data_IF_400868541659
#
_entry.id   IF_400868541659
#
_cell.length_a   1.000
_cell.length_b   1.000
_cell.length_c   1.000
_cell.angle_alpha   90.00
_cell.angle_beta   90.00
_cell.angle_gamma   90.00
#
_symmetry.space_group_name_H-M   'P 1'
#
loop_
_entity.id
_entity.type
_entity.pdbx_description
1 polymer ?
#
# COMPACT_ATOMS: atom_id res chain seq x y z
N UNK A 1 -25.15 -22.02 -51.01
CA UNK A 1 -24.10 -22.35 -50.20
C UNK A 1 -22.95 -21.40 -50.12
N UNK A 2 -22.28 -20.64 -50.62
CA UNK A 2 -21.44 -19.58 -51.01
C UNK A 2 -21.83 -18.65 -49.47
N UNK A 3 -22.65 -18.15 -50.20
CA UNK A 3 -22.99 -16.67 -48.95
C UNK A 3 -23.25 -17.20 -47.44
N UNK A 4 -23.32 -18.96 -46.86
CA UNK A 4 -23.73 -19.09 -45.13
C UNK A 4 -21.86 -19.29 -45.23
N UNK A 5 -21.39 -19.60 -45.65
CA UNK A 5 -19.87 -19.99 -45.62
C UNK A 5 -19.25 -18.66 -45.45
N UNK A 6 -19.38 -17.69 -46.25
CA UNK A 6 -19.07 -16.12 -46.05
C UNK A 6 -19.37 -15.56 -44.47
N UNK A 7 -20.24 -15.84 -44.15
CA UNK A 7 -21.49 -15.06 -43.21
C UNK A 7 -20.51 -15.88 -41.63
N UNK A 8 -20.02 -17.07 -41.95
CA UNK A 8 -19.47 -18.09 -41.18
C UNK A 8 -17.65 -17.34 -40.72
N UNK A 9 -17.40 -17.44 -41.97
CA UNK A 9 -16.47 -16.92 -42.04
C UNK A 9 -15.86 -15.42 -41.02
N UNK A 10 -16.55 -14.36 -41.30
CA UNK A 10 -17.21 -13.20 -40.67
C UNK A 10 -17.08 -13.44 -39.21
N UNK A 11 -18.12 -13.96 -38.77
CA UNK A 11 -18.48 -14.77 -37.84
C UNK A 11 -17.22 -15.02 -36.96
N UNK A 12 -16.43 -15.78 -37.38
CA UNK A 12 -15.38 -16.18 -37.05
C UNK A 12 -14.52 -15.54 -36.67
N UNK A 13 -14.13 -14.50 -37.74
CA UNK A 13 -12.87 -13.34 -37.90
C UNK A 13 -12.74 -12.41 -36.77
N UNK A 14 -14.72 -12.01 -36.35
CA UNK A 14 -14.93 -11.13 -35.27
C UNK A 14 -15.10 -11.76 -34.05
N UNK A 15 -14.99 -13.27 -33.83
CA UNK A 15 -14.38 -13.80 -32.76
C UNK A 15 -12.83 -13.63 -31.88
N UNK A 16 -12.40 -14.01 -33.46
CA UNK A 16 -10.63 -14.17 -33.36
C UNK A 16 -10.35 -12.66 -32.87
N UNK A 17 -10.58 -11.44 -33.16
CA UNK A 17 -10.55 -10.27 -32.61
C UNK A 17 -10.81 -10.27 -31.59
N UNK A 18 -11.64 -10.61 -30.61
CA UNK A 18 -12.69 -10.66 -29.75
C UNK A 18 -11.84 -11.37 -28.54
N UNK A 19 -11.06 -12.65 -28.95
CA UNK A 19 -10.27 -13.41 -28.05
C UNK A 19 -8.90 -12.89 -28.42
N UNK A 20 -8.11 -12.36 -29.31
CA UNK A 20 -6.84 -11.54 -29.45
C UNK A 20 -7.45 -10.67 -28.67
N UNK A 21 -7.87 -10.19 -27.59
CA UNK A 21 -8.50 -9.00 -27.01
C UNK A 21 -6.83 -7.86 -26.97
N UNK A 22 -8.16 -6.40 -27.46
CA UNK A 22 -7.09 -5.42 -27.72
C UNK A 22 -6.32 -5.35 -26.48
N UNK A 23 -4.71 -5.25 -26.55
CA UNK A 23 -3.43 -4.99 -25.55
C UNK A 23 -4.04 -3.00 -25.38
N UNK A 24 -5.26 -3.10 -24.43
CA UNK A 24 -5.39 -1.54 -24.14
C UNK A 24 -4.33 -1.00 -23.37
N UNK A 25 -3.34 -0.37 -23.33
CA UNK A 25 -2.19 0.03 -22.89
C UNK A 25 -2.63 0.59 -21.50
N UNK A 26 -3.83 0.67 -21.17
CA UNK A 26 -4.78 0.93 -20.03
C UNK A 26 -4.68 0.78 -18.49
N UNK A 27 -3.55 -0.39 -18.23
CA UNK A 27 -3.22 -0.96 -17.25
C UNK A 27 -1.62 -1.33 -16.86
N UNK A 28 -0.74 -0.45 -17.99
CA UNK A 28 0.39 -0.67 -18.24
C UNK A 28 1.24 -0.06 -16.47
N UNK A 29 2.51 -0.55 -16.16
CA UNK A 29 2.73 0.07 -14.85
C UNK A 29 3.35 1.15 -14.96
N UNK A 30 2.72 2.10 -13.88
CA UNK A 30 3.11 3.34 -14.33
C UNK A 30 3.65 3.97 -12.40
N UNK A 31 3.90 5.52 -12.46
CA UNK A 31 4.35 6.01 -11.26
C UNK A 31 4.25 7.55 -10.51
N UNK A 32 3.74 8.02 -9.86
CA UNK A 32 3.35 9.25 -9.56
C UNK A 32 4.98 10.08 -9.75
N UNK A 33 6.47 9.35 -9.90
CA UNK A 33 7.23 10.51 -10.37
C UNK A 33 8.31 9.29 -10.90
N UNK A 34 9.28 9.83 -11.65
CA UNK A 34 10.08 8.99 -12.83
C UNK A 34 10.54 7.94 -11.98
N UNK A 35 11.83 8.16 -10.78
CA UNK A 35 11.86 7.32 -9.89
C UNK A 35 11.10 6.65 -8.49
N UNK A 36 9.91 6.69 -8.56
CA UNK A 36 8.71 6.55 -7.96
C UNK A 36 8.43 4.86 -7.63
N UNK A 37 8.06 4.16 -6.66
CA UNK A 37 7.58 3.04 -7.27
C UNK A 37 6.64 2.68 -8.38
N UNK A 38 7.17 1.59 -8.98
CA UNK A 38 6.29 0.83 -10.04
C UNK A 38 4.82 0.61 -9.53
N UNK A 39 3.75 1.40 -9.97
CA UNK A 39 2.32 0.62 -9.92
C UNK A 39 1.60 -0.06 -10.50
N UNK A 40 1.68 -1.48 -10.22
CA UNK A 40 0.76 -2.12 -11.41
C UNK A 40 -0.26 -2.89 -10.27
N UNK A 41 -1.19 -3.63 -11.22
CA UNK A 41 -1.71 -4.53 -10.28
C UNK A 41 -0.71 -5.67 -9.25
N UNK A 42 -1.63 -5.98 -8.46
CA UNK A 42 -3.25 -5.50 -8.06
C UNK A 42 -3.18 -3.96 -7.28
N UNK A 43 -2.27 -3.56 -7.42
CA UNK A 43 -2.33 -1.76 -7.02
C UNK A 43 -2.68 -1.11 -8.75
N UNK A 44 -3.51 0.00 -8.26
CA UNK A 44 -3.77 1.22 -8.83
C UNK A 44 -3.83 2.57 -8.77
N UNK A 45 -3.43 3.59 -9.28
CA UNK A 45 -3.35 4.89 -9.25
C UNK A 45 -4.32 5.75 -9.35
N UNK A 46 -5.41 6.27 -7.87
CA UNK A 46 -6.69 6.31 -8.13
C UNK A 46 -7.20 7.86 -9.10
N UNK A 47 -7.95 7.95 -9.82
CA UNK A 47 -8.18 8.88 -10.99
C UNK A 47 -7.07 8.81 -12.20
N UNK A 48 -5.93 8.21 -12.11
CA UNK A 48 -5.00 7.84 -13.53
C UNK A 48 -5.27 6.32 -14.03
N UNK A 49 -5.73 5.45 -13.40
CA UNK A 49 -5.70 4.48 -13.71
C UNK A 49 -7.35 3.43 -13.73
N UNK A 50 -8.01 2.86 -14.79
CA UNK A 50 -8.99 2.23 -14.58
C UNK A 50 -9.44 1.43 -13.49
N UNK A 51 -11.18 1.52 -13.33
CA UNK A 51 -10.89 0.59 -11.79
C UNK A 51 -10.71 -0.95 -11.75
N UNK A 52 -10.77 -1.09 -13.60
CA UNK A 52 -10.54 -2.90 -13.64
C UNK A 52 -8.83 -3.18 -13.12
N UNK A 53 -8.04 -2.08 -13.28
CA UNK A 53 -6.91 -2.18 -13.24
C UNK A 53 -5.86 -2.83 -11.89
N UNK A 54 -6.91 -3.36 -10.82
CA UNK A 54 -6.55 -3.06 -9.43
C UNK A 54 -7.77 -3.48 -8.97
N UNK A 55 -7.44 -4.48 -7.53
CA UNK A 55 -8.36 -4.48 -6.54
C UNK A 55 -9.11 -2.97 -5.53
N UNK A 56 -9.85 -3.57 -5.39
CA UNK A 56 -10.72 -2.83 -4.32
C UNK A 56 -9.84 -2.46 -2.74
N UNK A 57 -9.87 -1.68 -2.45
CA UNK A 57 -8.57 -1.60 -1.14
C UNK A 57 -7.34 -1.53 -1.75
N UNK A 58 -6.50 -1.85 -2.89
CA UNK A 58 -5.08 -1.50 -3.65
C UNK A 58 -5.04 -0.19 -4.03
N UNK A 59 -5.85 0.59 -3.79
CA UNK A 59 -5.76 2.29 -4.40
C UNK A 59 -4.88 2.82 -3.71
N UNK A 60 -4.05 3.69 -4.57
CA UNK A 60 -2.62 4.79 -3.89
C UNK A 60 -3.07 5.67 -4.64
N UNK A 61 -2.64 7.08 -4.69
CA UNK A 61 -2.76 8.02 -5.05
C UNK A 61 -1.39 8.82 -5.18
N UNK A 62 -1.32 9.65 -6.07
CA UNK A 62 -0.16 10.62 -6.43
C UNK A 62 -0.75 11.99 -5.21
N UNK A 63 0.15 12.74 -4.42
CA UNK A 63 0.38 13.94 -3.59
C UNK A 63 0.90 14.39 -3.95
N UNK A 64 0.80 16.21 -3.89
CA UNK A 64 1.43 17.45 -4.48
C UNK A 64 2.45 17.50 -4.58
N UNK A 65 3.11 17.00 -4.10
CA UNK A 65 4.72 16.46 -4.33
C UNK A 65 5.00 14.92 -5.25
N UNK A 66 4.16 14.74 -5.84
CA UNK A 66 4.17 13.47 -6.98
C UNK A 66 4.69 11.82 -5.60
N UNK A 67 4.56 12.13 -5.02
CA UNK A 67 4.63 11.10 -3.99
C UNK A 67 3.52 9.81 -4.19
N UNK A 68 3.99 8.97 -4.46
CA UNK A 68 3.23 7.82 -3.91
C UNK A 68 2.24 7.21 -2.68
N UNK A 69 1.09 7.64 -2.29
CA UNK A 69 0.46 7.51 -0.65
C UNK A 69 -0.37 6.60 -0.84
N UNK A 70 -0.33 5.99 0.12
CA UNK A 70 -0.99 4.87 0.38
C UNK A 70 -2.43 5.42 1.67
N UNK A 71 -3.38 5.29 1.40
CA UNK A 71 -4.72 5.85 2.73
C UNK A 71 -5.05 4.20 2.96
N UNK A 72 -4.84 3.81 4.30
CA UNK A 72 -4.98 3.49 5.17
C UNK A 72 -5.86 3.49 5.71
N UNK A 73 -6.82 2.11 6.79
CA UNK A 73 -7.76 2.39 8.01
C UNK A 73 -7.95 3.88 8.79
N UNK A 74 -8.55 4.36 9.37
CA UNK A 74 -8.57 5.23 10.35
C UNK A 74 -8.17 6.53 9.52
N UNK A 75 -7.92 7.05 8.32
CA UNK A 75 -7.86 7.93 7.59
C UNK A 75 -6.42 8.35 7.24
N UNK A 76 -5.55 6.96 7.88
CA UNK A 76 -4.28 7.37 8.21
C UNK A 76 -3.42 7.45 6.59
N UNK A 77 -2.52 8.42 6.53
CA UNK A 77 -1.80 8.82 4.84
C UNK A 77 -0.43 8.40 5.18
N UNK A 78 0.12 7.48 4.67
CA UNK A 78 1.50 7.22 4.44
C UNK A 78 2.22 6.72 3.37
N UNK A 79 3.57 7.17 3.17
CA UNK A 79 4.13 7.40 1.66
C UNK A 79 4.85 5.85 1.50
N UNK A 80 4.47 5.00 -0.06
CA UNK A 80 5.13 4.28 -0.63
C UNK A 80 6.52 4.68 -0.56
N UNK A 81 7.53 3.64 -0.63
CA UNK A 81 9.27 3.71 -0.87
C UNK A 81 8.84 2.62 -1.94
N UNK A 82 8.99 1.57 -1.95
CA UNK A 82 8.78 0.44 -2.43
C UNK A 82 7.40 -0.96 -2.25
N UNK A 83 7.34 -1.18 -3.44
CA UNK A 83 6.66 -2.31 -3.61
C UNK A 83 7.23 -3.98 -3.94
N UNK A 84 7.53 -4.60 -3.10
CA UNK A 84 7.55 -6.05 -3.47
C UNK A 84 6.63 -6.93 -4.06
N UNK A 85 6.04 -7.18 -5.59
CA UNK A 85 5.38 -7.62 -5.75
C UNK A 85 5.40 -9.37 -5.61
N UNK A 86 6.89 -9.95 -5.49
CA UNK A 86 7.19 -11.39 -5.05
C UNK A 86 6.56 -11.23 -3.97
N UNK A 87 7.13 -10.98 -3.10
CA UNK A 87 7.06 -11.52 -1.52
C UNK A 87 5.41 -10.53 -1.08
N UNK A 88 4.90 -9.81 -1.52
CA UNK A 88 3.45 -9.08 -1.65
C UNK A 88 3.92 -8.30 -0.47
N UNK A 89 4.79 -7.93 0.26
CA UNK A 89 5.16 -6.48 0.46
C UNK A 89 5.16 -4.94 0.16
N UNK A 90 4.59 -3.93 0.97
CA UNK A 90 4.31 -2.86 0.93
C UNK A 90 5.34 -2.23 1.72
N UNK A 91 7.03 -1.62 1.30
CA UNK A 91 7.59 -0.86 2.36
C UNK A 91 6.99 0.93 2.07
N UNK A 92 6.24 1.21 4.11
CA UNK A 92 5.97 2.71 3.84
C UNK A 92 6.92 3.10 4.56
N UNK A 93 6.93 4.57 4.74
CA UNK A 93 7.69 6.07 5.37
C UNK A 93 6.67 6.93 5.37
N UNK A 94 6.81 7.52 6.47
CA UNK A 94 6.40 8.75 7.15
C UNK A 94 6.95 9.47 6.41
N UNK A 95 6.76 11.17 5.75
CA UNK A 95 7.14 11.56 5.17
C UNK A 95 7.65 13.06 6.51
N UNK A 96 6.90 12.87 7.67
CA UNK A 96 7.53 13.70 8.37
C UNK A 96 8.35 12.91 9.63
N UNK A 97 9.42 11.70 9.04
CA UNK A 97 9.67 10.75 9.62
C UNK A 97 8.98 10.19 11.39
N UNK A 98 8.42 10.29 11.34
CA UNK A 98 7.26 10.13 12.52
C UNK A 98 5.93 8.81 12.01
N UNK A 99 6.39 7.91 11.73
CA UNK A 99 5.59 7.04 11.62
C UNK A 99 5.14 6.35 13.21
N UNK A 100 5.45 6.60 14.15
CA UNK A 100 5.02 5.96 15.60
C UNK A 100 3.74 6.89 15.48
N UNK A 101 3.51 8.57 15.58
CA UNK A 101 2.64 9.32 15.68
C UNK A 101 1.08 8.83 15.21
N UNK A 102 1.68 7.72 13.77
CA UNK A 102 0.14 7.59 12.88
C UNK A 102 -0.30 6.37 13.15
N UNK A 103 0.48 5.27 14.16
CA UNK A 103 0.49 4.07 14.27
C UNK A 103 -0.83 4.03 15.41
N UNK A 104 -0.80 4.64 16.22
CA UNK A 104 -1.95 4.48 17.36
C UNK A 104 -3.25 4.51 17.00
N UNK A 105 -3.32 5.47 16.07
CA UNK A 105 -5.01 5.44 15.23
C UNK A 105 -4.94 4.68 14.26
N UNK A 106 -3.62 3.95 13.78
CA UNK A 106 -3.68 2.96 12.66
C UNK A 106 -4.78 1.34 13.36
N UNK A 107 -5.98 0.93 13.24
CA UNK A 107 -6.47 -0.46 13.10
C UNK A 107 -6.31 -1.29 11.76
N UNK A 108 -5.04 -2.28 11.82
CA UNK A 108 -5.24 -2.49 10.22
C UNK A 108 -5.46 -4.35 10.29
N UNK A 109 -5.74 -4.62 12.13
CA UNK A 109 -6.54 -5.65 12.66
C UNK A 109 -8.06 -5.75 12.29
N UNK A 110 -8.82 -5.11 11.73
CA UNK A 110 -9.74 -4.87 11.36
C UNK A 110 -10.39 -5.87 10.17
N UNK A 111 -11.42 -6.75 10.01
CA UNK A 111 -11.90 -7.22 8.78
C UNK A 111 -11.84 -6.80 7.84
N UNK A 112 -11.63 -5.73 7.64
CA UNK A 112 -12.06 -4.45 5.77
C UNK A 112 -10.65 -4.63 5.60
N UNK A 113 -9.41 -4.38 6.42
CA UNK A 113 -8.28 -4.13 5.71
C UNK A 113 -7.78 -5.25 5.29
N UNK A 114 -7.19 -4.88 3.73
CA UNK A 114 -6.27 -5.96 3.07
C UNK A 114 -4.78 -5.64 3.58
N UNK A 115 -4.49 -4.87 4.00
CA UNK A 115 -3.13 -5.10 4.62
C UNK A 115 -3.35 -5.78 6.03
N UNK A 116 -2.05 -6.41 6.27
CA UNK A 116 -1.68 -6.72 7.95
C UNK A 116 -0.28 -6.47 8.10
N UNK A 117 0.12 -5.77 9.28
CA UNK A 117 1.81 -5.65 9.24
C UNK A 117 2.48 -6.85 9.32
N UNK A 118 3.84 -6.83 8.71
CA UNK A 118 4.18 -7.67 8.26
C UNK A 118 5.61 -7.92 9.53
N UNK A 119 5.28 -8.54 10.37
CA UNK A 119 6.28 -9.17 11.67
C UNK A 119 7.36 -9.32 11.04
N UNK A 120 8.58 -8.11 11.55
CA UNK A 120 9.67 -8.21 11.75
C UNK A 120 9.81 -8.91 13.17
N UNK A 121 10.72 -10.07 13.44
CA UNK A 121 11.36 -10.29 14.70
C UNK A 121 11.02 -9.74 16.17
N UNK A 122 10.76 -8.10 16.00
CA UNK A 122 10.90 -7.44 16.65
C UNK A 122 9.00 -6.72 17.24
N UNK A 123 8.42 -7.67 18.57
CA UNK A 123 7.31 -7.02 18.60
C UNK A 123 7.98 -5.44 19.33
N UNK A 124 6.84 -4.03 19.06
CA UNK A 124 7.20 -3.12 19.33
C UNK A 124 6.19 -2.92 20.26
N UNK A 125 6.30 -2.31 21.56
CA UNK A 125 5.03 -1.87 22.66
C UNK A 125 5.26 -0.50 23.21
N UNK A 126 4.67 0.33 22.79
CA UNK A 126 4.57 1.98 22.95
C UNK A 126 3.73 1.98 24.20
N UNK A 127 4.27 2.85 25.08
CA UNK A 127 3.46 2.90 26.79
C UNK A 127 4.05 4.26 26.81
N UNK A 128 2.70 5.03 27.85
CA UNK A 128 2.84 6.36 28.64
C UNK A 128 3.71 6.26 29.91
N UNK A 129 5.02 6.85 29.96
CA UNK A 129 6.03 6.61 30.73
C UNK A 129 5.64 7.79 32.17
N UNK A 130 4.81 7.66 32.98
CA UNK A 130 4.32 8.49 34.22
C UNK A 130 5.99 8.25 34.84
N UNK A 131 5.29 9.67 35.64
CA UNK A 131 6.92 9.94 37.35
C UNK A 131 6.50 9.15 38.48
N UNK A 132 7.03 8.37 38.78
CA UNK A 132 8.55 8.94 39.16
C UNK A 132 9.10 7.91 38.08
N UNK A 133 8.58 7.28 37.08
CA UNK A 133 9.61 6.34 36.43
C UNK A 133 10.16 6.76 34.90
N UNK A 134 10.05 8.51 34.62
CA UNK A 134 10.27 8.86 33.62
C UNK A 134 11.86 8.35 32.81
N UNK A 135 12.34 8.23 33.70
CA UNK A 135 13.96 7.95 33.67
C UNK A 135 13.96 6.30 33.06
N UNK A 136 13.48 5.53 33.56
CA UNK A 136 13.82 3.89 33.87
C UNK A 136 13.01 3.41 32.97
N UNK A 137 11.75 3.91 32.27
CA UNK A 137 10.73 2.77 31.74
C UNK A 137 10.95 2.52 30.09
N UNK A 138 12.03 3.35 29.20
CA UNK A 138 12.50 2.69 28.01
C UNK A 138 12.98 4.01 26.99
N UNK A 139 12.99 3.79 25.71
CA UNK A 139 13.90 4.65 24.84
C UNK A 139 12.71 5.62 24.50
N UNK A 140 13.22 6.48 24.72
CA UNK A 140 12.49 8.00 24.08
C UNK A 140 11.99 7.97 22.33
N UNK A 141 10.86 8.03 22.21
CA UNK A 141 10.60 8.56 20.69
C UNK A 141 10.77 9.74 20.62
N UNK A 142 11.96 9.93 19.68
CA UNK A 142 12.30 11.24 19.38
C UNK A 142 11.18 12.46 18.84
N UNK A 143 10.56 11.66 17.98
CA UNK A 143 9.81 12.59 16.76
C UNK A 143 8.05 12.67 17.44
N UNK A 144 8.51 12.00 18.91
CA UNK A 144 6.93 12.32 19.36
C UNK A 144 6.97 13.59 20.34
N UNK A 145 6.05 14.47 20.08
CA UNK A 145 6.01 16.17 21.24
C UNK A 145 6.12 15.44 22.78
N UNK A 146 5.47 14.51 22.80
CA UNK A 146 5.59 13.38 24.65
C UNK A 146 6.78 13.13 24.68
N UNK A 147 7.34 13.49 25.82
CA UNK A 147 8.48 13.14 26.21
C UNK A 147 8.49 11.22 26.86
N UNK A 148 7.22 11.26 27.32
CA UNK A 148 6.51 10.44 27.87
C UNK A 148 5.75 9.39 27.10
N UNK A 149 6.21 8.86 25.84
CA UNK A 149 6.39 8.17 25.02
C UNK A 149 7.05 7.51 24.98
N UNK A 150 7.54 6.06 25.21
CA UNK A 150 8.66 5.38 25.34
C UNK A 150 8.11 4.02 24.61
N UNK A 151 9.73 3.60 23.78
CA UNK A 151 9.45 2.49 23.09
C UNK A 151 9.81 1.14 23.92
N UNK A 152 9.77 0.05 23.95
CA UNK A 152 10.42 -1.00 24.55
C UNK A 152 10.69 -1.91 23.60
N UNK A 153 12.30 -2.41 22.95
CA UNK A 153 12.36 -3.43 22.01
C UNK A 153 12.32 -5.12 23.00
N UNK A 154 11.51 -6.02 22.41
CA UNK A 154 11.60 -6.79 23.47
C UNK A 154 12.66 -8.15 23.30
N UNK A 155 14.12 -7.37 23.50
CA UNK A 155 15.33 -7.65 24.03
C UNK A 155 15.56 -8.76 25.13
N UNK A 156 15.07 -10.35 24.84
CA UNK A 156 15.45 -11.31 25.70
C UNK A 156 15.21 -10.47 27.42
N UNK A 157 14.36 -10.99 27.94
CA UNK A 157 14.67 -11.40 29.56
C UNK A 157 13.98 -12.83 29.57
N UNK A 158 14.90 -13.53 30.10
CA UNK A 158 14.96 -14.66 30.37
C UNK A 158 13.86 -15.73 30.10
#
# INVERSE_FOLDING_TARGET
>A
MASVSFFLILFCLSLFTAVLGLETDDCKPTSCKKHGPKIRFPFRIKKRSPEYCGYRGFEVFCNEKNETMLLLPSSVQVAVKHIDYVTQQIHLYDPENCLPRKLPQLNLSSSNSPFRFSYDNYNYTMFNCSAPFENRCGVPIPCLDDSRLKRIERSRVF
#
